data_IF_971749673907
#
_entry.id   IF_971749673907
#
_cell.length_a   1.000
_cell.length_b   1.000
_cell.length_c   1.000
_cell.angle_alpha   90.00
_cell.angle_beta   90.00
_cell.angle_gamma   90.00
#
_symmetry.space_group_name_H-M   'P 1'
#
loop_
_entity.id
_entity.type
_entity.pdbx_description
1 polymer ?
#
# COMPACT_ATOMS: atom_id res chain seq x y z
N UNK A 1 3.37 -1.20 -9.74
CA UNK A 1 4.39 -0.82 -9.77
C UNK A 1 5.18 -1.28 -8.50
N UNK A 2 5.82 -2.12 -8.78
CA UNK A 2 6.43 -2.54 -7.43
C UNK A 2 7.46 -1.63 -6.85
N UNK A 3 8.06 -1.46 -5.62
CA UNK A 3 8.95 -1.21 -4.98
C UNK A 3 10.35 -1.63 -5.16
N UNK A 4 11.57 -0.94 -5.65
CA UNK A 4 12.62 -1.03 -5.90
C UNK A 4 13.52 -1.08 -4.38
N UNK A 5 14.51 -1.95 -4.65
CA UNK A 5 15.41 -2.27 -3.54
C UNK A 5 15.91 -0.97 -3.00
N UNK A 6 16.32 -0.03 -3.86
CA UNK A 6 16.64 1.77 -3.41
C UNK A 6 15.96 2.23 -2.81
N UNK A 7 14.28 2.10 -3.37
CA UNK A 7 13.65 2.90 -2.32
C UNK A 7 13.33 2.12 -0.98
N UNK A 8 13.00 0.80 -1.11
CA UNK A 8 12.76 0.43 0.58
C UNK A 8 14.05 0.91 1.15
N UNK A 9 15.23 0.67 0.76
CA UNK A 9 16.19 1.11 1.86
C UNK A 9 16.32 2.30 1.61
N UNK A 10 16.26 3.57 1.20
CA UNK A 10 15.84 4.92 1.46
C UNK A 10 14.82 5.23 2.29
N UNK A 11 13.53 4.47 2.22
CA UNK A 11 12.27 4.79 3.02
C UNK A 11 12.48 4.22 4.76
N UNK A 12 13.28 3.44 4.50
CA UNK A 12 13.98 2.85 6.45
C UNK A 12 14.87 3.40 6.97
N UNK A 13 15.74 4.01 5.55
CA UNK A 13 17.09 5.16 6.09
C UNK A 13 16.41 6.10 6.52
N UNK A 14 15.44 6.66 6.33
CA UNK A 14 14.22 8.31 6.73
C UNK A 14 13.89 8.05 7.76
N UNK A 15 12.62 6.61 7.77
CA UNK A 15 12.00 6.90 9.09
C UNK A 15 13.50 6.07 10.58
N UNK A 16 14.10 5.55 9.86
CA UNK A 16 15.26 5.24 11.07
C UNK A 16 15.71 6.92 11.96
N UNK A 17 16.29 7.58 10.47
CA UNK A 17 16.89 9.09 10.78
C UNK A 17 15.75 10.32 11.28
N UNK A 18 14.68 10.31 10.90
CA UNK A 18 13.58 11.21 11.03
C UNK A 18 12.30 9.94 11.46
N UNK A 19 12.04 11.24 12.87
CA UNK A 19 10.80 9.86 13.38
C UNK A 19 9.63 10.26 12.41
N UNK A 20 8.90 11.25 11.98
CA UNK A 20 7.60 11.09 11.28
C UNK A 20 7.96 12.81 10.21
N UNK A 21 8.95 13.45 10.29
CA UNK A 21 8.91 14.49 9.35
C UNK A 21 10.23 14.81 8.81
N UNK A 22 10.47 15.38 7.76
CA UNK A 22 11.87 15.71 7.07
C UNK A 22 11.95 17.07 6.60
N UNK A 23 13.39 17.86 6.46
CA UNK A 23 12.98 18.40 5.33
C UNK A 23 14.00 18.25 3.91
N UNK A 24 13.78 18.32 3.08
CA UNK A 24 13.99 17.97 1.79
C UNK A 24 15.64 17.77 1.84
N UNK A 25 16.54 19.46 2.16
CA UNK A 25 17.79 19.22 2.44
C UNK A 25 18.45 18.32 3.56
N UNK A 26 18.33 18.15 4.34
CA UNK A 26 18.27 17.32 5.55
C UNK A 26 18.18 15.49 4.95
N UNK A 27 17.02 15.12 4.68
CA UNK A 27 17.42 14.03 3.96
C UNK A 27 18.23 13.67 2.75
N UNK A 28 18.83 14.70 2.09
CA UNK A 28 19.68 14.56 0.85
C UNK A 28 21.08 14.57 0.91
N UNK A 29 21.08 15.76 1.99
CA UNK A 29 22.39 15.39 3.73
C UNK A 29 22.75 13.99 3.73
N UNK A 30 21.59 13.06 4.64
CA UNK A 30 22.19 11.59 4.57
C UNK A 30 22.02 10.85 3.65
N UNK A 31 21.23 10.68 2.86
CA UNK A 31 21.04 10.22 1.63
C UNK A 31 21.78 9.82 0.46
N UNK A 32 22.70 11.40 0.37
CA UNK A 32 24.12 11.11 -0.48
C UNK A 32 25.49 9.95 -0.07
N UNK A 33 25.25 10.12 1.23
CA UNK A 33 26.48 9.46 1.70
C UNK A 33 26.24 7.98 1.26
N UNK A 34 24.94 7.35 0.35
CA UNK A 34 24.38 6.26 0.05
C UNK A 34 24.36 6.14 -1.74
N UNK A 35 24.71 6.95 -1.88
CA UNK A 35 24.76 7.70 -3.89
C UNK A 35 24.07 9.05 -4.35
N UNK A 36 24.25 9.53 -5.38
CA UNK A 36 23.93 10.95 -5.93
C UNK A 36 23.26 11.62 -5.40
N UNK A 37 22.95 12.52 -5.21
CA UNK A 37 22.10 13.56 -4.50
C UNK A 37 20.38 14.02 -5.51
N UNK A 38 21.17 13.92 -6.83
CA UNK A 38 20.02 13.23 -8.08
C UNK A 38 18.83 11.88 -7.93
N UNK A 39 19.84 11.25 -7.37
CA UNK A 39 19.15 10.27 -7.32
C UNK A 39 17.98 9.86 -6.06
N UNK A 40 18.90 10.25 -4.77
CA UNK A 40 17.93 10.29 -3.67
C UNK A 40 16.70 11.15 -3.90
N UNK A 41 16.95 12.40 -4.61
CA UNK A 41 15.41 13.18 -4.79
C UNK A 41 14.55 12.81 -5.70
N UNK A 42 15.18 11.82 -6.89
CA UNK A 42 13.96 11.13 -7.59
C UNK A 42 13.52 9.58 -6.56
N UNK A 43 14.12 9.48 -5.95
CA UNK A 43 13.63 8.12 -4.84
C UNK A 43 12.38 8.85 -3.87
N UNK A 44 12.96 9.86 -2.80
CA UNK A 44 11.73 10.67 -2.58
C UNK A 44 10.81 11.23 -3.31
N UNK A 45 10.41 11.38 -4.52
CA UNK A 45 9.51 11.76 -5.46
C UNK A 45 8.84 10.67 -5.79
N UNK A 46 9.48 9.40 -5.70
CA UNK A 46 8.84 8.20 -5.92
C UNK A 46 8.00 7.88 -4.91
N UNK A 47 8.73 7.83 -3.87
CA UNK A 47 8.09 7.36 -2.72
C UNK A 47 6.63 8.07 -2.34
N UNK A 48 6.71 9.66 -2.31
CA UNK A 48 5.53 10.57 -2.10
C UNK A 48 4.32 9.54 -3.70
N UNK A 49 4.90 9.51 -4.97
CA UNK A 49 3.64 9.01 -5.70
C UNK A 49 3.24 8.06 -5.18
N UNK A 50 3.91 7.26 -4.76
CA UNK A 50 3.24 5.57 -3.85
C UNK A 50 2.40 5.75 -2.63
N UNK A 51 2.53 6.72 -2.23
CA UNK A 51 1.82 7.14 -0.99
C UNK A 51 2.70 6.72 0.34
N UNK A 52 4.09 6.53 -0.11
CA UNK A 52 5.13 6.24 1.38
C UNK A 52 5.49 7.86 2.09
N UNK A 53 5.43 8.48 1.21
CA UNK A 53 6.18 9.98 1.65
C UNK A 53 4.69 11.04 1.28
N UNK A 54 4.12 12.01 2.39
CA UNK A 54 3.77 13.22 2.27
C UNK A 54 4.17 14.47 2.11
N UNK A 55 4.05 15.21 0.78
CA UNK A 55 4.57 16.34 0.96
C UNK A 55 3.92 17.66 1.44
N UNK A 56 4.33 18.32 2.52
CA UNK A 56 3.53 19.37 3.81
C UNK A 56 4.00 20.73 2.66
N UNK A 57 5.16 21.24 2.04
CA UNK A 57 5.12 22.11 1.63
C UNK A 57 6.57 22.31 0.49
N UNK A 58 6.91 22.61 -0.11
CA UNK A 58 8.20 23.02 -0.67
C UNK A 58 9.21 21.82 -0.24
N UNK A 59 10.01 22.02 0.93
CA UNK A 59 11.00 21.62 1.44
C UNK A 59 10.36 20.37 2.58
N UNK A 60 9.12 20.34 2.91
CA UNK A 60 8.89 19.53 3.55
C UNK A 60 8.24 18.60 3.67
N UNK A 61 8.28 17.21 4.04
CA UNK A 61 7.50 15.90 4.14
C UNK A 61 6.99 15.62 5.26
N UNK A 62 6.33 14.49 5.29
CA UNK A 62 5.83 13.83 6.38
C UNK A 62 5.97 11.81 5.97
N UNK A 63 6.95 11.27 7.01
CA UNK A 63 6.54 9.79 6.68
C UNK A 63 5.36 9.73 6.78
N UNK A 64 4.65 8.54 5.91
CA UNK A 64 3.33 8.06 6.39
C UNK A 64 3.83 6.78 6.88
N UNK A 65 2.26 5.88 7.71
CA UNK A 65 2.42 4.84 8.02
C UNK A 65 3.20 3.68 7.02
N UNK A 66 3.71 2.70 7.61
CA UNK A 66 4.44 1.26 6.64
C UNK A 66 3.56 0.59 6.23
N UNK A 67 3.07 0.64 7.20
CA UNK A 67 1.89 -0.96 6.75
C UNK A 67 0.53 -0.51 6.37
N UNK A 68 0.37 0.64 6.79
CA UNK A 68 -0.92 1.56 5.81
C UNK A 68 -0.65 1.67 4.15
N UNK A 69 0.61 2.48 4.07
CA UNK A 69 0.83 2.31 3.02
C UNK A 69 1.38 1.73 2.14
N UNK A 70 1.88 0.24 2.11
CA UNK A 70 1.92 -0.92 1.56
C UNK A 70 0.73 -1.62 1.30
N UNK A 71 -0.31 -1.64 2.35
CA UNK A 71 -1.92 -1.85 2.22
C UNK A 71 -2.48 -1.02 0.88
N UNK A 72 -2.33 0.37 0.96
CA UNK A 72 -2.70 0.89 0.23
C UNK A 72 -2.03 0.58 -1.50
N UNK A 73 -0.82 0.27 -1.49
CA UNK A 73 -0.19 0.22 -2.73
C UNK A 73 -0.37 -1.46 -3.09
N UNK A 74 -1.08 -2.40 -2.69
CA UNK A 74 -1.36 -4.11 -2.96
C UNK A 74 -2.90 -4.21 -2.69
N UNK A 75 -3.79 -3.23 -2.44
CA UNK A 75 -5.10 -3.46 -2.62
C UNK A 75 -5.52 -3.25 -3.73
N UNK A 76 -4.98 -3.31 -4.73
CA UNK A 76 -6.17 -3.50 -6.34
C UNK A 76 -5.33 -4.68 -6.60
N UNK A 77 -3.77 -4.73 -6.19
CA UNK A 77 -3.41 -6.24 -6.51
C UNK A 77 -4.15 -7.35 -5.88
N UNK A 78 -4.03 -7.74 -4.26
CA UNK A 78 -5.18 -7.94 -3.79
C UNK A 78 -6.49 -8.57 -4.54
N UNK A 79 -7.01 -7.05 -4.40
CA UNK A 79 -8.26 -7.39 -5.19
C UNK A 79 -8.56 -8.36 -6.36
N UNK A 80 -7.74 -7.91 -7.15
CA UNK A 80 -7.57 -8.76 -8.43
C UNK A 80 -7.43 -10.24 -8.58
N UNK A 81 -6.66 -10.46 -7.60
CA UNK A 81 -6.10 -11.76 -7.37
C UNK A 81 -7.04 -12.30 -6.47
N UNK A 82 -8.17 -11.80 -5.68
CA UNK A 82 -9.19 -12.62 -5.22
C UNK A 82 -10.04 -12.88 -6.05
N UNK A 83 -10.67 -11.51 -7.11
CA UNK A 83 -11.73 -12.01 -8.03
C UNK A 83 -11.35 -12.96 -9.32
N UNK A 84 -9.69 -13.42 -9.35
CA UNK A 84 -9.40 -14.28 -10.16
C UNK A 84 -9.34 -15.36 -9.78
N UNK A 85 -9.05 -15.88 -8.67
CA UNK A 85 -8.96 -17.38 -8.15
C UNK A 85 -9.86 -17.70 -7.69
N UNK A 86 -11.63 -16.93 -6.97
CA UNK A 86 -12.76 -16.84 -6.90
C UNK A 86 -13.49 -17.65 -8.09
N UNK A 87 -13.46 -16.44 -8.81
CA UNK A 87 -13.74 -17.17 -10.75
C UNK A 87 -13.29 -18.48 -11.02
N UNK A 88 -11.76 -18.74 -10.69
CA UNK A 88 -11.03 -19.81 -11.10
C UNK A 88 -11.49 -20.95 -10.31
N UNK A 89 -12.67 -21.42 -9.73
CA UNK A 89 -13.04 -22.27 -8.93
C UNK A 89 -14.57 -22.39 -8.86
N UNK A 90 -15.08 -21.33 -9.98
CA UNK A 90 -16.80 -21.58 -10.16
C UNK A 90 -17.25 -20.72 -9.49
N UNK A 91 -16.63 -19.82 -8.42
CA UNK A 91 -17.77 -18.82 -7.20
C UNK A 91 -18.19 -18.00 -8.18
N UNK A 92 -19.34 -17.28 -8.63
CA UNK A 92 -19.90 -16.46 -8.41
C UNK A 92 -19.86 -15.26 -7.24
N UNK A 93 -18.67 -14.81 -7.50
CA UNK A 93 -18.26 -13.16 -6.76
C UNK A 93 -17.97 -12.24 -7.46
N UNK A 94 -18.42 -11.18 -6.91
CA UNK A 94 -17.55 -9.34 -7.41
C UNK A 94 -16.79 -8.73 -6.31
N UNK A 95 -15.67 -8.94 -6.64
CA UNK A 95 -14.68 -8.13 -5.81
C UNK A 95 -14.63 -6.90 -6.24
N UNK A 96 -14.72 -5.37 -5.19
CA UNK A 96 -14.22 -4.48 -5.67
C UNK A 96 -13.71 -3.41 -4.34
N UNK A 97 -13.57 -2.45 -4.50
CA UNK A 97 -12.85 -1.76 -3.92
C UNK A 97 -14.14 -0.61 -3.34
N UNK A 98 -13.89 -0.15 -2.08
CA UNK A 98 -14.96 0.88 -1.52
C UNK A 98 -13.89 2.19 -1.27
N UNK A 99 -14.37 3.38 -1.33
CA UNK A 99 -13.67 4.56 -0.80
C UNK A 99 -12.94 4.81 0.45
N UNK A 100 -13.26 3.85 1.68
CA UNK A 100 -12.06 3.93 2.32
C UNK A 100 -10.82 2.73 2.58
N UNK A 101 -11.05 2.08 0.98
CA UNK A 101 -9.49 1.28 0.69
C UNK A 101 -9.76 0.18 1.63
N UNK A 102 -11.36 -0.20 2.00
CA UNK A 102 -11.53 -2.08 1.97
C UNK A 102 -11.61 -2.72 0.35
N UNK A 103 -11.33 -3.87 0.33
CA UNK A 103 -11.90 -5.25 -0.21
C UNK A 103 -13.15 -5.54 0.41
N UNK A 104 -13.93 -4.96 -0.69
CA UNK A 104 -15.92 -5.38 -0.62
C UNK A 104 -15.70 -6.74 -1.56
N UNK A 105 -15.83 -7.83 -0.83
CA UNK A 105 -16.23 -9.34 -1.55
C UNK A 105 -17.72 -9.68 -1.43
N UNK A 106 -18.25 -9.44 -2.41
CA UNK A 106 -19.64 -10.04 -3.00
C UNK A 106 -19.78 -11.09 -3.12
N UNK A 107 -20.45 -12.53 -2.86
CA UNK A 107 -20.08 -13.82 -3.13
C UNK A 107 -21.61 -14.62 -2.82
N UNK A 108 -21.83 -15.21 -3.74
CA UNK A 108 -22.97 -16.46 -4.08
C UNK A 108 -22.46 -17.37 -3.81
N UNK A 109 -22.81 -18.64 -3.16
CA UNK A 109 -22.36 -20.12 -2.76
C UNK A 109 -21.97 -20.92 -1.81
N UNK A 110 -21.61 -21.46 -1.65
CA UNK A 110 -21.08 -22.64 -0.58
C UNK A 110 -20.98 -21.93 0.49
N UNK A 111 -20.94 -22.72 1.84
CA UNK A 111 -21.36 -22.42 3.28
C UNK A 111 -19.84 -22.43 3.44
N UNK A 112 -18.94 -23.56 3.04
CA UNK A 112 -17.71 -23.87 3.58
C UNK A 112 -16.36 -22.00 2.56
N UNK A 113 -16.95 -21.64 1.91
CA UNK A 113 -16.02 -20.25 1.16
C UNK A 113 -17.04 -19.35 2.04
N UNK A 114 -17.96 -19.66 2.10
CA UNK A 114 -18.57 -18.17 2.58
C UNK A 114 -17.72 -17.88 4.61
N UNK A 115 -17.67 -19.28 4.98
CA UNK A 115 -16.60 -19.11 6.44
C UNK A 115 -15.52 -18.69 6.21
N UNK A 116 -15.06 -19.45 5.33
CA UNK A 116 -13.29 -18.29 4.89
C UNK A 116 -13.06 -17.32 4.38
N UNK A 117 -14.09 -16.84 3.62
CA UNK A 117 -14.33 -15.77 3.32
C UNK A 117 -14.70 -14.44 4.52
N UNK A 118 -15.89 -14.50 5.46
CA UNK A 118 -15.93 -13.98 6.45
C UNK A 118 -14.97 -13.81 7.78
N UNK A 119 -13.94 -14.81 7.82
CA UNK A 119 -12.80 -14.92 8.97
C UNK A 119 -11.78 -13.56 7.97
N UNK A 120 -11.77 -13.07 7.36
CA UNK A 120 -11.34 -12.27 6.45
C UNK A 120 -12.31 -10.52 7.18
N UNK A 121 -13.52 -11.13 7.50
CA UNK A 121 -13.98 -9.82 7.30
C UNK A 121 -14.04 -8.68 8.61
N UNK A 122 -13.37 -7.62 8.32
CA UNK A 122 -12.88 -6.87 9.45
C UNK A 122 -12.57 -5.24 8.80
N UNK A 123 -11.58 -4.56 9.37
CA UNK A 123 -10.69 -3.04 8.78
C UNK A 123 -10.51 -3.13 7.48
N UNK A 124 -10.38 -4.58 6.75
CA UNK A 124 -9.80 -4.34 5.57
C UNK A 124 -10.51 -5.35 5.21
N UNK A 125 -11.40 -5.74 5.04
CA UNK A 125 -12.50 -6.28 4.00
C UNK A 125 -13.91 -6.55 4.29
N UNK A 126 -14.68 -6.25 3.38
CA UNK A 126 -16.30 -6.64 3.89
C UNK A 126 -16.24 -7.51 2.86
N UNK A 127 -17.09 -9.02 3.65
CA UNK A 127 -18.15 -9.74 2.45
C UNK A 127 -19.08 -9.47 3.33
N UNK A 128 -20.15 -9.83 1.64
CA UNK A 128 -21.41 -9.82 1.74
C UNK A 128 -21.97 -10.74 1.00
N UNK A 129 -22.62 -11.59 1.88
CA UNK A 129 -23.36 -12.97 1.12
C UNK A 129 -24.69 -12.13 0.12
N UNK A 130 -24.77 -12.39 -0.86
CA UNK A 130 -25.87 -12.22 -1.90
C UNK A 130 -26.52 -13.05 -2.47
N UNK A 131 -27.44 -13.91 -2.10
CA UNK A 131 -28.71 -14.83 -2.77
C UNK A 131 -29.52 -14.33 -3.24
#
# INVERSE_FOLDING_TARGET
MWLSKREVAYLLLLRKVFVDRFNLGEALDILELFGPRRVARKVIKRLVSKGFIRRLGNLDYNIRDLEESLWNLLLDYLSQRLQRNLRSRGIDASVRRDDSGRIVVEVCGDTRILEALFRLNGKLFIVKEVC
#
